data_IF_740865538600
#
_entry.id   IF_740865538600
#
_cell.length_a   1.000
_cell.length_b   1.000
_cell.length_c   1.000
_cell.angle_alpha   90.00
_cell.angle_beta   90.00
_cell.angle_gamma   90.00
#
_symmetry.space_group_name_H-M   'P 1'
#
loop_
_entity.id
_entity.type
_entity.pdbx_description
1 polymer ?
#
# COMPACT_ATOMS: atom_id res chain seq x y z
N UNK A 1 2.49 1.40 -3.57
CA UNK A 1 2.83 0.55 -4.57
C UNK A 1 4.10 1.06 -4.40
N UNK A 2 5.04 0.18 -4.96
CA UNK A 2 6.47 0.02 -4.63
C UNK A 2 7.27 -0.44 -6.33
N UNK A 3 6.59 -0.54 -7.53
CA UNK A 3 7.01 -0.86 -8.97
C UNK A 3 7.84 0.41 -9.46
N UNK A 4 7.77 1.63 -9.12
CA UNK A 4 8.07 2.71 -9.64
C UNK A 4 9.28 3.47 -8.86
N UNK A 5 9.91 2.71 -7.66
CA UNK A 5 11.06 2.80 -6.83
C UNK A 5 12.34 2.45 -7.73
N UNK A 6 12.52 1.72 -8.35
CA UNK A 6 13.55 1.33 -9.21
C UNK A 6 14.14 2.16 -9.68
N UNK A 7 13.12 2.63 -10.76
CA UNK A 7 13.46 3.97 -11.23
C UNK A 7 13.95 5.48 -10.83
N UNK A 8 12.65 5.26 -9.72
CA UNK A 8 13.12 6.63 -8.85
C UNK A 8 14.56 6.58 -8.39
N UNK A 9 14.98 5.68 -8.05
CA UNK A 9 16.47 5.29 -6.98
C UNK A 9 17.69 5.63 -8.53
N UNK A 10 17.85 4.83 -9.44
CA UNK A 10 18.14 5.53 -10.39
C UNK A 10 18.19 6.87 -11.22
N UNK A 11 17.27 7.14 -11.23
CA UNK A 11 17.03 9.00 -11.59
C UNK A 11 17.88 10.18 -10.40
N UNK A 12 17.69 9.20 -9.23
CA UNK A 12 18.20 10.45 -8.18
C UNK A 12 19.11 10.39 -7.70
N UNK A 13 19.97 9.01 -8.26
CA UNK A 13 21.81 8.55 -7.94
C UNK A 13 22.23 9.30 -9.18
N UNK A 14 21.45 9.02 -10.39
CA UNK A 14 22.52 10.03 -11.97
C UNK A 14 21.94 11.54 -11.59
N UNK A 15 21.10 11.44 -11.16
CA UNK A 15 20.79 13.39 -10.91
C UNK A 15 21.56 14.08 -9.91
N UNK A 16 21.82 13.40 -8.64
CA UNK A 16 22.87 13.70 -8.06
C UNK A 16 24.77 13.48 -8.18
N UNK A 17 24.69 12.54 -9.08
CA UNK A 17 26.57 12.54 -9.54
C UNK A 17 26.31 13.61 -10.82
N UNK A 18 25.45 13.72 -11.44
CA UNK A 18 25.83 15.63 -12.50
C UNK A 18 25.50 16.60 -11.77
N UNK A 19 24.47 16.75 -11.18
CA UNK A 19 24.06 17.88 -10.15
C UNK A 19 24.48 18.26 -8.84
N UNK A 20 25.04 17.45 -7.78
CA UNK A 20 25.59 18.11 -6.60
C UNK A 20 25.86 19.11 -6.38
N UNK A 21 27.10 19.92 -7.40
CA UNK A 21 27.83 20.87 -7.24
C UNK A 21 27.66 22.07 -7.11
N UNK A 22 26.49 21.86 -7.73
CA UNK A 22 25.55 23.11 -7.83
C UNK A 22 24.18 23.16 -7.29
N UNK A 23 23.84 22.18 -6.84
CA UNK A 23 22.36 22.02 -5.63
C UNK A 23 22.88 21.81 -4.66
N UNK A 24 24.62 21.66 -4.73
CA UNK A 24 24.60 21.59 -3.01
C UNK A 24 23.81 20.59 -2.35
N UNK A 25 23.11 19.49 -2.71
CA UNK A 25 23.10 18.20 -2.37
C UNK A 25 24.32 17.23 -1.94
N UNK A 26 24.19 17.21 -0.53
CA UNK A 26 25.42 16.39 0.26
C UNK A 26 24.67 14.93 1.19
N UNK A 27 24.84 14.06 0.30
CA UNK A 27 24.48 12.56 1.32
C UNK A 27 25.39 12.07 2.23
N UNK A 28 26.55 12.79 2.40
CA UNK A 28 28.10 12.32 3.19
C UNK A 28 28.88 11.67 2.12
N UNK A 29 30.03 11.39 2.57
CA UNK A 29 31.03 11.19 1.84
C UNK A 29 30.62 9.45 1.21
N UNK A 30 30.74 9.49 -0.22
CA UNK A 30 30.68 7.93 -0.87
C UNK A 30 29.11 7.95 -0.82
N UNK A 31 28.38 8.91 -0.39
CA UNK A 31 26.88 8.36 0.18
C UNK A 31 25.62 8.90 -1.86
N UNK A 32 25.01 7.93 -1.70
CA UNK A 32 24.00 8.22 -3.03
C UNK A 32 23.11 8.31 -2.62
N UNK A 33 22.24 9.06 -2.67
CA UNK A 33 20.29 9.12 -2.76
C UNK A 33 19.96 7.55 -2.27
N UNK A 34 20.31 6.93 -3.49
CA UNK A 34 19.84 5.37 -2.98
C UNK A 34 20.10 4.56 -1.94
N UNK A 35 21.33 4.79 -0.91
CA UNK A 35 21.79 4.52 0.03
C UNK A 35 20.87 4.86 1.26
N UNK A 36 20.83 6.45 1.20
CA UNK A 36 20.17 6.84 2.04
C UNK A 36 18.51 6.32 2.18
N UNK A 37 17.77 6.39 0.83
CA UNK A 37 16.51 5.08 1.07
C UNK A 37 16.31 3.70 1.40
N UNK A 38 18.00 3.36 1.12
CA UNK A 38 17.94 1.30 2.14
C UNK A 38 18.33 1.62 3.15
N UNK A 39 18.67 3.00 3.65
CA UNK A 39 18.63 2.78 5.04
C UNK A 39 17.62 3.54 5.70
N UNK A 40 16.55 4.08 5.44
CA UNK A 40 15.98 5.32 6.41
C UNK A 40 14.12 5.21 5.74
N UNK A 41 13.82 4.69 4.26
CA UNK A 41 12.36 4.57 3.95
C UNK A 41 12.62 2.94 3.62
N UNK A 42 11.33 2.64 4.36
CA UNK A 42 10.44 1.61 4.08
C UNK A 42 9.17 2.07 3.37
N UNK A 43 8.90 0.65 2.32
CA UNK A 43 7.74 1.14 1.42
C UNK A 43 6.69 0.33 1.60
N UNK A 44 5.56 0.41 1.07
CA UNK A 44 4.14 -0.57 1.57
C UNK A 44 3.39 -0.97 0.29
N UNK A 45 2.86 -1.67 -0.51
CA UNK A 45 2.50 -2.21 -1.45
C UNK A 45 0.82 -3.04 -1.07
N UNK A 46 -0.30 -2.80 -1.64
CA UNK A 46 -1.60 -3.74 -1.73
C UNK A 46 -1.39 -5.18 -3.09
N UNK A 47 -1.52 -4.93 -4.21
CA UNK A 47 -0.85 -5.41 -5.35
C UNK A 47 0.04 -4.59 -6.05
N UNK A 48 1.04 -5.23 -6.37
CA UNK A 48 2.26 -4.86 -6.99
C UNK A 48 3.39 -5.71 -7.82
N UNK A 49 3.06 -6.42 -8.68
CA UNK A 49 3.35 -7.93 -9.26
C UNK A 49 5.08 -7.44 -9.53
N UNK A 50 4.88 -5.81 -10.41
CA UNK A 50 5.99 -5.38 -10.92
C UNK A 50 7.37 -5.05 -10.08
N UNK A 51 6.74 -4.38 -9.04
CA UNK A 51 7.62 -4.31 -8.10
C UNK A 51 8.03 -5.31 -7.04
N UNK A 52 7.18 -6.01 -6.72
CA UNK A 52 7.83 -7.60 -6.44
C UNK A 52 8.84 -8.18 -7.01
N UNK A 53 8.57 -8.26 -8.69
CA UNK A 53 9.74 -8.64 -9.32
C UNK A 53 10.92 -7.59 -9.26
N UNK A 54 10.99 -6.74 -8.96
CA UNK A 54 11.98 -5.82 -8.78
C UNK A 54 12.59 -5.76 -7.22
N UNK A 55 12.52 -6.39 -6.58
CA UNK A 55 12.91 -6.14 -5.08
C UNK A 55 14.20 -6.50 -5.12
N UNK A 56 14.94 -6.79 -5.84
CA UNK A 56 16.58 -6.42 -5.96
C UNK A 56 16.87 -5.69 -5.76
N UNK A 57 16.24 -4.57 -6.64
CA UNK A 57 16.84 -2.95 -6.93
C UNK A 57 16.31 -2.02 -5.52
N UNK A 58 15.07 -2.04 -5.69
CA UNK A 58 14.09 -1.38 -4.24
C UNK A 58 15.25 -1.91 -3.14
N UNK A 59 15.50 -3.20 -2.56
CA UNK A 59 15.70 -4.21 -1.36
C UNK A 59 14.79 -4.37 -0.86
N UNK A 60 14.66 -6.02 -0.70
CA UNK A 60 13.72 -6.55 0.17
C UNK A 60 13.23 -6.26 1.78
N UNK A 61 14.30 -5.86 2.18
CA UNK A 61 14.33 -5.10 3.73
C UNK A 61 13.70 -4.08 3.42
N UNK A 62 13.36 -3.21 2.64
CA UNK A 62 13.13 -1.83 2.45
C UNK A 62 11.35 -2.13 2.10
N UNK A 63 10.29 -3.61 1.94
CA UNK A 63 9.43 -3.56 1.62
C UNK A 63 7.96 -4.23 2.52
N UNK A 64 7.19 -3.24 2.81
CA UNK A 64 6.14 -4.32 3.44
C UNK A 64 4.90 -4.49 2.49
N UNK A 65 4.32 -5.32 3.59
CA UNK A 65 2.56 -5.50 2.70
C UNK A 65 2.15 -4.81 3.32
N UNK A 66 0.99 -3.88 2.96
CA UNK A 66 -0.27 -3.32 3.51
C UNK A 66 -1.84 -4.10 3.03
N UNK A 67 -2.67 -3.85 3.61
CA UNK A 67 -3.78 -4.49 3.39
C UNK A 67 -4.44 -3.27 3.13
N UNK A 68 -4.19 -1.93 3.39
CA UNK A 68 -5.42 -0.61 3.30
C UNK A 68 -6.63 -0.46 3.65
N UNK A 69 -6.81 -1.64 4.54
CA UNK A 69 -8.46 -1.22 4.85
C UNK A 69 -9.05 -0.48 5.65
N UNK A 70 -10.34 0.42 5.24
CA UNK A 70 -10.92 0.29 4.19
C UNK A 70 -11.14 0.85 3.12
N UNK A 71 -10.05 1.06 2.92
CA UNK A 71 -10.28 1.79 1.43
C UNK A 71 -10.41 1.66 0.31
N UNK A 72 -11.21 2.38 -0.63
CA UNK A 72 -11.22 1.51 -1.93
C UNK A 72 -10.51 0.61 -3.20
N UNK A 73 -9.12 0.93 -2.62
CA UNK A 73 -8.23 0.19 -3.23
C UNK A 73 -7.76 -0.98 -2.73
N UNK A 74 -8.35 -0.94 -1.23
CA UNK A 74 -8.11 -2.29 -0.43
C UNK A 74 -8.63 -3.52 -0.84
N UNK A 75 -8.18 -4.94 -1.07
CA UNK A 75 -8.35 -6.07 -1.68
C UNK A 75 -9.29 -6.99 -0.63
N UNK A 76 -9.46 -6.35 0.61
CA UNK A 76 -9.86 -6.74 2.28
C UNK A 76 -11.09 -7.12 0.86
N UNK A 77 -12.45 -8.39 1.57
CA UNK A 77 -11.62 -9.79 2.51
C UNK A 77 -11.25 -10.14 2.00
N UNK A 78 -10.45 -10.33 0.29
CA UNK A 78 -9.72 -11.39 -0.38
C UNK A 78 -8.05 -11.32 0.06
N UNK A 79 -7.29 -10.08 1.17
CA UNK A 79 -6.41 -9.58 1.02
C UNK A 79 -5.52 -10.75 0.79
N UNK A 80 -5.55 -11.61 1.97
CA UNK A 80 -4.72 -13.10 1.92
C UNK A 80 -4.28 -13.62 1.02
N UNK A 81 -5.14 -13.64 0.01
CA UNK A 81 -5.59 -15.15 -1.56
C UNK A 81 -4.83 -14.11 -2.41
N UNK A 82 -5.21 -12.85 -2.26
CA UNK A 82 -4.49 -11.65 -3.20
C UNK A 82 -2.71 -11.73 -2.88
N UNK A 83 -2.60 -11.33 -1.75
CA UNK A 83 -1.31 -11.29 -1.68
C UNK A 83 -0.47 -12.37 -1.84
N UNK A 84 -0.79 -13.82 -1.80
CA UNK A 84 -0.25 -15.44 -1.60
C UNK A 84 -0.06 -15.61 -3.19
N UNK A 85 -0.87 -14.98 -3.85
CA UNK A 85 -0.70 -15.47 -5.61
C UNK A 85 0.31 -14.32 -6.19
N UNK A 86 0.74 -13.32 -5.57
CA UNK A 86 1.76 -12.36 -5.80
C UNK A 86 3.11 -12.56 -5.37
N UNK A 87 3.27 -13.17 -4.52
CA UNK A 87 4.60 -13.53 -3.80
C UNK A 87 5.14 -14.98 -4.36
N UNK A 88 4.29 -15.91 -5.13
CA UNK A 88 4.57 -16.93 -5.75
C UNK A 88 5.90 -16.71 -6.16
N UNK A 89 6.86 -17.83 -5.75
CA UNK A 89 8.22 -17.36 -6.73
C UNK A 89 9.43 -16.96 -5.94
N UNK A 90 9.04 -16.25 -4.77
CA UNK A 90 10.04 -15.16 -3.79
C UNK A 90 10.49 -16.72 -2.73
N UNK A 91 11.25 -16.30 -2.45
CA UNK A 91 12.14 -17.08 -1.44
C UNK A 91 11.12 -17.16 -0.28
N UNK A 92 10.80 -18.17 0.98
CA UNK A 92 10.59 -18.82 2.14
C UNK A 92 11.09 -16.56 3.14
N UNK A 93 12.49 -16.78 3.07
CA UNK A 93 12.70 -15.16 3.53
C UNK A 93 12.84 -13.86 3.14
N UNK A 94 12.66 -13.91 2.07
CA UNK A 94 11.83 -12.51 1.51
C UNK A 94 10.26 -12.38 1.90
N UNK A 95 9.72 -14.04 1.59
CA UNK A 95 8.26 -13.55 2.02
C UNK A 95 8.15 -13.27 3.72
N UNK A 96 8.55 -14.10 4.48
CA UNK A 96 8.96 -13.45 5.84
C UNK A 96 8.72 -12.15 6.47
N UNK A 97 10.39 -11.52 5.37
CA UNK A 97 10.26 -10.29 5.18
C UNK A 97 9.35 -8.92 5.20
N UNK A 98 8.75 -9.00 3.48
CA UNK A 98 7.48 -8.65 3.19
C UNK A 98 6.50 -8.65 3.77
N UNK A 99 5.65 -9.46 5.04
CA UNK A 99 4.85 -10.33 5.67
C UNK A 99 4.73 -9.34 7.09
N UNK A 100 6.16 -9.98 7.49
CA UNK A 100 6.23 -9.21 9.08
C UNK A 100 7.41 -9.00 9.66
N UNK A 101 8.43 -9.29 8.83
CA UNK A 101 9.36 -9.25 9.68
C UNK A 101 10.17 -7.71 9.69
N UNK A 102 10.20 -7.03 8.65
CA UNK A 102 10.20 -5.80 8.07
C UNK A 102 9.18 -5.04 9.37
N UNK A 103 8.09 -5.14 9.36
CA UNK A 103 7.39 -4.36 10.24
C UNK A 103 7.40 -4.50 12.11
N UNK A 104 8.02 -5.65 12.59
CA UNK A 104 8.43 -6.26 13.76
C UNK A 104 9.96 -5.27 13.65
N UNK A 105 10.56 -4.91 12.88
CA UNK A 105 11.86 -4.05 12.64
C UNK A 105 11.11 -2.97 13.28
N UNK A 106 10.47 -1.98 12.09
CA UNK A 106 10.36 -1.14 12.31
C UNK A 106 9.41 -0.32 13.18
N UNK A 107 8.23 -1.11 13.51
CA UNK A 107 7.12 -0.72 14.62
C UNK A 107 8.14 -0.85 16.51
N UNK A 108 9.04 -1.83 16.00
CA UNK A 108 10.04 -2.34 17.29
C UNK A 108 8.75 -2.96 18.19
N UNK A 109 7.54 -4.37 17.45
CA UNK A 109 6.77 -5.07 17.79
C UNK A 109 6.65 -6.37 17.64
N UNK A 110 6.89 -6.77 18.55
CA UNK A 110 6.85 -8.62 19.23
C UNK A 110 5.38 -9.00 18.92
N UNK A 111 4.71 -9.63 17.86
CA UNK A 111 3.47 -9.95 17.64
C UNK A 111 3.22 -11.23 18.38
N UNK A 112 4.55 -12.14 18.60
CA UNK A 112 4.57 -13.16 19.18
C UNK A 112 4.20 -13.72 20.43
N UNK A 113 4.51 -12.50 21.53
CA UNK A 113 4.44 -11.97 22.57
C UNK A 113 2.70 -12.02 22.65
N UNK A 114 1.69 -11.70 21.93
CA UNK A 114 0.43 -11.69 21.93
C UNK A 114 -0.19 -12.90 21.61
N UNK A 115 0.25 -13.64 20.50
CA UNK A 115 -0.74 -14.69 19.33
C UNK A 115 0.80 -15.67 19.69
N UNK A 116 0.85 -16.69 19.39
CA UNK A 116 1.82 -17.96 19.17
C UNK A 116 2.24 -17.92 17.89
N UNK A 117 3.31 -18.17 17.43
CA UNK A 117 3.60 -17.99 15.47
C UNK A 117 2.64 -18.41 14.85
N UNK A 118 2.15 -20.23 15.02
CA UNK A 118 1.47 -21.06 14.51
C UNK A 118 0.10 -20.63 14.70
N UNK A 119 -0.78 -19.66 15.35
CA UNK A 119 -2.22 -19.04 15.35
C UNK A 119 -2.60 -17.57 14.85
N UNK A 120 -1.15 -17.20 14.14
CA UNK A 120 -0.68 -15.98 13.15
C UNK A 120 -1.02 -16.62 11.85
N UNK A 121 -1.22 -17.98 11.38
CA UNK A 121 -1.18 -17.97 9.78
C UNK A 121 -2.62 -17.45 9.70
N UNK A 122 -2.66 -17.39 8.20
CA UNK A 122 -3.74 -17.04 7.61
C UNK A 122 -5.14 -18.12 8.05
N UNK A 123 -4.89 -19.43 7.51
CA UNK A 123 -6.12 -20.57 7.99
C UNK A 123 -6.18 -20.17 9.98
N UNK A 124 -5.47 -20.48 10.34
CA UNK A 124 -5.65 -20.04 12.31
C UNK A 124 -6.30 -18.75 12.27
N UNK A 125 -6.08 -17.78 11.59
CA UNK A 125 -6.87 -16.44 11.80
C UNK A 125 -8.44 -16.29 11.39
N UNK A 126 -8.25 -17.19 9.86
CA UNK A 126 -9.96 -17.32 9.03
C UNK A 126 -10.57 -18.58 10.15
N UNK A 127 -9.85 -19.12 10.91
CA UNK A 127 -10.70 -20.13 11.90
C UNK A 127 -11.29 -19.42 13.20
N UNK A 128 -10.46 -18.21 13.59
CA UNK A 128 -10.96 -17.67 14.71
C UNK A 128 -11.84 -16.62 14.35
N UNK A 129 -11.64 -16.27 13.03
CA UNK A 129 -12.78 -15.44 12.69
C UNK A 129 -14.49 -15.64 12.68
N UNK A 130 -14.17 -16.82 12.21
CA UNK A 130 -15.39 -17.70 11.61
C UNK A 130 -16.34 -17.86 13.18
N UNK A 131 -15.60 -17.38 14.61
CA UNK A 131 -16.87 -17.15 15.44
C UNK A 131 -17.42 -15.64 15.44
N UNK A 132 -16.50 -14.61 14.37
CA UNK A 132 -17.67 -13.63 14.90
C UNK A 132 -18.19 -13.36 13.29
N UNK A 133 -19.54 -12.60 13.75
CA UNK A 133 -20.14 -12.53 12.61
C UNK A 133 -19.91 -11.39 11.89
N UNK A 134 -18.77 -11.34 11.05
CA UNK A 134 -18.81 -10.22 9.99
C UNK A 134 -19.47 -10.18 8.57
N UNK A 135 -19.94 -9.51 7.97
CA UNK A 135 -20.96 -9.52 6.82
C UNK A 135 -19.59 -8.94 6.09
N UNK A 136 -19.30 -9.36 4.72
CA UNK A 136 -18.50 -9.32 3.84
C UNK A 136 -19.10 -9.20 2.24
N UNK A 137 -20.40 -9.03 2.16
CA UNK A 137 -20.69 -8.99 0.87
C UNK A 137 -20.60 -7.52 0.72
N UNK A 138 -20.89 -7.11 -0.67
CA UNK A 138 -20.37 -6.09 -0.90
C UNK A 138 -21.64 -4.97 -0.65
N UNK A 139 -21.78 -3.94 0.10
CA UNK A 139 -22.82 -3.10 0.44
C UNK A 139 -23.21 -2.20 -0.65
N UNK A 140 -24.22 -2.59 -1.51
CA UNK A 140 -24.54 -1.42 -2.84
C UNK A 140 -25.18 -0.36 -2.53
N UNK A 141 -25.30 1.02 -2.71
CA UNK A 141 -25.42 1.99 -2.50
C UNK A 141 -25.15 2.56 -1.50
N UNK A 142 -23.89 2.00 -0.77
CA UNK A 142 -23.64 2.70 0.18
C UNK A 142 -22.22 3.98 -0.14
N UNK A 143 -21.98 3.95 -1.43
CA UNK A 143 -21.14 4.52 -1.95
C UNK A 143 -21.55 6.04 -1.75
N UNK A 144 -20.88 6.94 -1.64
CA UNK A 144 -20.86 8.59 -1.44
C UNK A 144 -21.69 9.23 -2.64
N UNK A 145 -22.32 10.56 -2.81
CA UNK A 145 -22.66 10.90 -3.83
C UNK A 145 -22.50 10.33 -5.33
N UNK A 146 -23.67 10.03 -6.26
CA UNK A 146 -23.62 9.36 -7.80
C UNK A 146 -22.88 10.47 -8.67
N UNK A 147 -21.87 10.20 -9.03
CA UNK A 147 -21.65 10.67 -10.54
C UNK A 147 -22.35 10.98 -11.27
N UNK A 148 -22.48 12.15 -11.64
CA UNK A 148 -23.39 11.94 -13.05
C UNK A 148 -22.79 11.58 -14.46
N UNK A 149 -23.69 10.16 -14.66
CA UNK A 149 -23.18 9.02 -16.19
C UNK A 149 -23.54 9.55 -17.01
N UNK A 150 -23.17 9.84 -18.27
CA UNK A 150 -23.45 9.87 -19.62
C UNK A 150 -23.37 8.56 -20.23
N UNK A 151 -24.29 8.26 -21.03
CA UNK A 151 -24.06 6.51 -21.38
C UNK A 151 -23.24 7.16 -22.73
N UNK A 152 -21.59 5.56 -22.29
CA UNK A 152 -20.88 6.22 -23.89
C UNK A 152 -19.69 7.06 -23.75
N UNK A 153 -19.91 7.61 -22.14
CA UNK A 153 -18.76 8.99 -21.93
C UNK A 153 -18.17 8.59 -20.61
N UNK A 154 -16.69 8.63 -20.79
CA UNK A 154 -16.02 8.51 -19.87
C UNK A 154 -16.46 9.41 -18.49
N UNK A 155 -16.74 9.65 -16.98
CA UNK A 155 -16.26 10.28 -16.25
C UNK A 155 -15.07 11.38 -16.16
N UNK A 156 -15.64 12.23 -16.29
CA UNK A 156 -14.66 13.64 -16.17
C UNK A 156 -14.57 14.49 -14.65
N UNK A 157 -13.06 14.73 -14.58
CA UNK A 157 -13.53 15.57 -13.19
C UNK A 157 -14.33 16.53 -13.30
N UNK A 158 -14.62 17.16 -14.17
CA UNK A 158 -15.39 18.29 -14.15
C UNK A 158 -16.89 17.63 -13.72
N UNK A 159 -17.45 16.50 -14.00
CA UNK A 159 -18.16 15.64 -13.21
C UNK A 159 -18.20 15.47 -12.08
N UNK A 160 -16.75 14.71 -11.40
CA UNK A 160 -17.02 14.54 -10.27
C UNK A 160 -16.54 16.06 -9.62
N UNK A 161 -16.79 16.97 -9.70
CA UNK A 161 -16.62 18.53 -9.48
C UNK A 161 -17.89 18.53 -8.88
N UNK A 162 -18.89 18.93 -9.94
CA UNK A 162 -20.64 18.57 -9.96
C UNK A 162 -20.90 17.97 -9.00
N UNK A 163 -20.81 16.36 -8.70
CA UNK A 163 -20.98 15.69 -7.45
C UNK A 163 -20.84 16.28 -6.44
N UNK A 164 -19.42 16.63 -6.26
CA UNK A 164 -18.85 17.11 -5.21
C UNK A 164 -20.20 18.16 -4.82
N UNK A 165 -20.10 19.22 -5.45
CA UNK A 165 -20.71 20.62 -5.37
C UNK A 165 -22.35 20.65 -4.89
N UNK A 166 -22.69 19.47 -5.59
CA UNK A 166 -24.12 18.80 -5.36
C UNK A 166 -24.78 17.98 -3.84
N UNK A 167 -23.76 17.37 -3.58
CA UNK A 167 -23.70 16.35 -2.69
C UNK A 167 -23.14 17.45 -1.41
N UNK A 168 -22.32 18.81 -1.24
CA UNK A 168 -22.14 19.61 -0.12
C UNK A 168 -23.55 20.65 -0.25
N UNK A 169 -24.21 21.04 -1.16
CA UNK A 169 -25.35 21.78 -1.31
C UNK A 169 -26.40 21.07 -0.55
N UNK A 170 -26.54 19.59 -0.78
CA UNK A 170 -27.79 18.83 0.07
C UNK A 170 -27.61 18.86 1.73
N UNK A 171 -26.00 18.08 1.45
CA UNK A 171 -25.59 18.40 3.47
C UNK A 171 -26.20 19.27 3.96
N UNK A 172 -25.94 20.46 3.51
CA UNK A 172 -25.79 22.18 4.00
C UNK A 172 -27.59 22.19 4.42
N UNK A 173 -28.89 21.54 3.67
CA UNK A 173 -30.10 21.19 3.96
C UNK A 173 -30.41 20.59 4.47
N UNK A 174 -29.82 19.71 4.76
CA UNK A 174 -30.60 18.70 5.61
C UNK A 174 -29.65 18.84 7.31
N UNK A 175 -28.90 19.36 7.38
CA UNK A 175 -28.57 20.52 8.76
C UNK A 175 -29.55 21.30 9.41
N UNK A 176 -30.81 21.50 8.86
CA UNK A 176 -31.76 22.54 9.73
C UNK A 176 -33.05 21.43 9.97
N UNK A 177 -32.72 20.05 10.49
CA UNK A 177 -33.77 20.09 11.58
C UNK A 177 -33.21 19.50 12.76
#
# INVERSE_FOLDING_TARGET
>A
GIGWIPYLLERADFTHGHHNAWTNSNFGPGKMPSDIYKKHIISCFIEDKFGLANLDYIGEDMVMYECDYPHSDSVWPNSADKLWADLQGLSRETIDKITHINAMREFSYDPFSVLKREDCTVGALKRKAAAVPVDTDPLLGLGGAAPQREAGKPVTSGDINRMFENASAESTVSGRR
#
